data_IF_220852242997
#
_entry.id   IF_220852242997
#
_cell.length_a   1.000
_cell.length_b   1.000
_cell.length_c   1.000
_cell.angle_alpha   90.00
_cell.angle_beta   90.00
_cell.angle_gamma   90.00
#
_symmetry.space_group_name_H-M   'P 1'
#
loop_
_entity.id
_entity.type
_entity.pdbx_description
1 polymer ?
#
# COMPACT_ATOMS: atom_id res chain seq x y z
N UNK A 1 8.37 -25.95 -29.96
CA UNK A 1 9.10 -26.66 -28.60
C UNK A 1 8.40 -26.58 -27.53
N UNK A 2 8.25 -27.72 -26.46
CA UNK A 2 8.48 -27.39 -25.09
C UNK A 2 9.38 -26.86 -24.08
N UNK A 3 8.90 -26.12 -23.12
CA UNK A 3 10.02 -26.31 -21.90
C UNK A 3 9.82 -27.01 -20.90
N UNK A 4 10.47 -28.14 -20.28
CA UNK A 4 10.76 -28.84 -19.70
C UNK A 4 10.40 -28.22 -18.17
N UNK A 5 9.20 -28.63 -17.27
CA UNK A 5 9.20 -27.43 -15.89
C UNK A 5 10.15 -27.60 -15.34
N UNK A 6 11.46 -28.56 -15.32
CA UNK A 6 12.49 -28.77 -14.24
C UNK A 6 13.27 -27.08 -15.04
N UNK A 7 12.83 -27.41 -16.25
CA UNK A 7 14.56 -26.04 -16.94
C UNK A 7 13.61 -24.45 -16.20
N UNK A 8 12.13 -24.37 -16.87
CA UNK A 8 11.69 -23.40 -16.14
C UNK A 8 11.50 -22.72 -14.84
N UNK A 9 11.74 -24.00 -13.85
CA UNK A 9 11.51 -23.76 -12.38
C UNK A 9 12.65 -23.49 -11.81
N UNK A 10 13.69 -23.62 -12.51
CA UNK A 10 15.45 -23.99 -12.63
C UNK A 10 15.96 -22.47 -11.47
N UNK A 11 16.38 -23.04 -10.36
CA UNK A 11 16.63 -21.38 -9.74
C UNK A 11 15.47 -21.21 -8.54
N UNK A 12 14.33 -21.50 -8.85
CA UNK A 12 12.86 -21.48 -8.08
C UNK A 12 13.25 -22.65 -7.13
N UNK A 13 12.17 -22.68 -5.61
CA UNK A 13 12.04 -24.09 -5.09
C UNK A 13 11.20 -24.83 -5.68
N UNK A 14 10.98 -25.84 -5.01
CA UNK A 14 10.56 -27.32 -6.01
C UNK A 14 9.20 -27.00 -6.11
N UNK A 15 8.72 -26.87 -5.35
CA UNK A 15 7.04 -26.37 -5.31
C UNK A 15 6.84 -25.73 -6.28
N UNK A 16 7.35 -24.81 -6.70
CA UNK A 16 6.59 -24.45 -8.76
C UNK A 16 6.92 -25.82 -9.11
N UNK A 17 7.86 -26.38 -9.21
CA UNK A 17 8.01 -27.60 -9.85
C UNK A 17 6.94 -28.82 -10.19
N UNK A 18 6.54 -28.72 -8.56
CA UNK A 18 5.25 -29.66 -8.49
C UNK A 18 4.06 -29.29 -8.48
N UNK A 19 3.55 -27.79 -8.69
CA UNK A 19 2.56 -27.43 -8.91
C UNK A 19 2.25 -27.41 -10.13
N UNK A 20 3.11 -26.70 -11.22
CA UNK A 20 2.98 -27.26 -12.66
C UNK A 20 3.15 -28.44 -13.03
N UNK A 21 3.51 -29.29 -12.52
CA UNK A 21 3.81 -31.49 -12.83
C UNK A 21 2.35 -31.26 -12.55
N UNK A 22 2.00 -31.31 -11.32
CA UNK A 22 0.25 -31.54 -10.81
C UNK A 22 -0.63 -30.78 -12.03
N UNK A 23 -0.91 -29.78 -12.20
CA UNK A 23 -1.55 -29.81 -13.64
C UNK A 23 -1.30 -29.94 -14.83
N UNK A 24 -0.50 -30.41 -14.72
CA UNK A 24 -0.15 -31.16 -16.65
C UNK A 24 -0.27 -32.23 -15.93
N UNK A 25 -0.54 -33.18 -15.24
CA UNK A 25 -1.35 -34.47 -15.23
C UNK A 25 -2.36 -34.78 -14.75
N UNK A 26 -3.34 -33.65 -14.54
CA UNK A 26 -5.03 -33.91 -14.46
C UNK A 26 -5.85 -34.46 -15.60
N UNK A 27 -6.35 -35.28 -15.50
CA UNK A 27 -7.23 -35.65 -16.70
C UNK A 27 -8.47 -34.66 -16.66
N UNK A 28 -9.17 -34.36 -17.60
CA UNK A 28 -10.10 -33.39 -18.19
C UNK A 28 -11.02 -33.29 -17.42
N UNK A 29 -11.72 -34.36 -17.29
CA UNK A 29 -12.67 -34.15 -15.81
C UNK A 29 -12.27 -34.30 -14.15
N UNK A 30 -11.03 -34.22 -13.96
CA UNK A 30 -10.76 -34.68 -12.60
C UNK A 30 -10.54 -33.12 -12.05
N UNK A 31 -11.40 -33.32 -10.67
CA UNK A 31 -11.41 -31.84 -10.04
C UNK A 31 -9.98 -31.56 -9.43
N UNK A 32 -9.47 -30.45 -9.38
CA UNK A 32 -8.05 -30.31 -8.98
C UNK A 32 -7.97 -30.28 -7.56
N UNK A 33 -7.37 -30.93 -6.85
CA UNK A 33 -6.87 -30.67 -5.02
C UNK A 33 -6.37 -29.49 -4.73
N UNK A 34 -7.50 -28.50 -4.77
CA UNK A 34 -6.86 -26.70 -4.42
C UNK A 34 -6.23 -26.62 -3.06
N UNK A 35 -6.49 -27.89 -1.83
CA UNK A 35 -6.47 -28.19 -0.35
C UNK A 35 -5.13 -27.81 -0.46
N UNK A 36 -4.48 -29.48 -1.46
CA UNK A 36 -3.36 -29.76 -1.86
C UNK A 36 -1.80 -28.29 -2.31
N UNK A 37 -2.65 -27.82 -3.50
CA UNK A 37 -1.75 -27.13 -3.83
C UNK A 37 -1.51 -25.49 -3.14
N UNK A 38 -2.68 -25.46 -2.58
CA UNK A 38 -2.49 -24.29 -1.39
C UNK A 38 -1.16 -24.39 -0.27
N UNK A 39 -1.60 -25.73 0.26
CA UNK A 39 -0.62 -26.15 1.37
C UNK A 39 0.85 -26.10 0.89
N UNK A 40 0.89 -26.63 -0.38
CA UNK A 40 2.22 -26.21 -0.97
C UNK A 40 2.63 -24.78 -0.70
N UNK A 41 2.31 -24.25 -1.12
CA UNK A 41 2.92 -22.65 -1.14
C UNK A 41 2.35 -22.42 0.39
N UNK A 42 1.85 -22.90 1.08
CA UNK A 42 1.67 -22.17 2.83
C UNK A 42 2.88 -22.86 3.53
N UNK A 43 3.22 -24.16 3.02
CA UNK A 43 4.56 -24.70 3.79
C UNK A 43 5.92 -24.48 3.10
N UNK A 44 6.05 -23.72 2.14
CA UNK A 44 7.07 -23.38 1.82
C UNK A 44 7.36 -21.54 1.92
N UNK A 45 5.96 -20.38 2.25
CA UNK A 45 5.48 -19.60 3.12
C UNK A 45 6.29 -19.59 4.13
N UNK A 46 6.02 -20.61 5.02
CA UNK A 46 6.45 -20.58 6.51
C UNK A 46 7.51 -21.36 6.51
N UNK A 47 8.60 -21.75 5.43
CA UNK A 47 10.13 -22.27 5.62
C UNK A 47 10.89 -21.30 5.37
N UNK A 48 9.83 -20.17 4.57
CA UNK A 48 10.77 -19.08 4.29
C UNK A 48 10.73 -17.67 5.41
N UNK A 49 10.44 -18.43 6.57
CA UNK A 49 10.02 -17.31 7.68
C UNK A 49 9.37 -15.72 7.27
N UNK A 50 8.47 -16.17 6.08
CA UNK A 50 6.97 -15.25 6.31
C UNK A 50 5.97 -15.07 6.70
N UNK A 51 5.51 -13.86 6.83
CA UNK A 51 4.36 -13.40 7.92
C UNK A 51 2.92 -13.64 6.79
N UNK A 52 1.95 -13.61 6.88
CA UNK A 52 0.36 -13.48 6.09
C UNK A 52 -0.17 -12.22 6.85
N UNK A 53 1.15 -11.03 6.44
CA UNK A 53 0.57 -9.70 7.11
C UNK A 53 -0.14 -8.51 5.88
N UNK A 54 -0.39 -9.54 4.76
CA UNK A 54 -0.64 -8.90 3.53
C UNK A 54 0.11 -7.49 2.74
N UNK A 55 1.41 -7.39 3.54
CA UNK A 55 2.53 -6.50 3.02
C UNK A 55 2.99 -7.12 2.04
N UNK A 56 2.50 -6.36 0.66
CA UNK A 56 3.01 -6.90 -0.71
C UNK A 56 4.41 -5.72 -1.34
N UNK A 57 5.09 -6.05 -2.16
CA UNK A 57 5.98 -5.04 -2.71
C UNK A 57 5.68 -3.41 -2.92
N UNK A 58 4.55 -3.43 -3.68
CA UNK A 58 3.49 -2.34 -4.36
C UNK A 58 3.15 -1.19 -2.70
N UNK A 59 3.34 -2.48 -1.65
CA UNK A 59 2.53 -1.84 -0.17
C UNK A 59 3.61 -0.70 0.53
N UNK A 60 4.94 -1.67 0.49
CA UNK A 60 6.36 -0.85 0.85
C UNK A 60 6.55 0.19 0.35
N UNK A 61 6.52 0.00 -1.19
CA UNK A 61 7.04 1.35 -1.99
C UNK A 61 6.31 2.60 -1.61
N UNK A 62 4.64 2.47 -1.38
CA UNK A 62 3.96 3.51 -1.14
C UNK A 62 4.30 3.79 0.59
N UNK A 63 4.24 3.11 1.24
CA UNK A 63 4.73 3.41 2.60
C UNK A 63 6.37 4.10 2.58
N UNK A 64 6.92 4.01 1.87
CA UNK A 64 8.42 4.31 1.88
C UNK A 64 8.71 5.80 0.98
N UNK A 65 7.56 6.51 0.17
CA UNK A 65 7.43 7.34 -0.57
C UNK A 65 6.64 8.16 -0.38
N UNK A 66 5.53 7.63 0.97
CA UNK A 66 4.71 8.68 2.29
C UNK A 66 5.97 9.15 2.98
N UNK A 67 6.73 8.20 3.94
CA UNK A 67 7.81 8.40 4.77
C UNK A 67 8.99 9.50 4.07
N UNK A 68 9.27 9.70 2.62
CA UNK A 68 10.20 10.51 2.48
C UNK A 68 9.44 11.66 2.34
N UNK A 69 8.21 11.74 1.84
CA UNK A 69 7.38 13.46 1.82
C UNK A 69 7.26 13.76 3.07
N UNK A 70 7.01 12.73 4.39
CA UNK A 70 6.88 13.43 5.88
C UNK A 70 8.18 13.80 6.16
N UNK A 71 9.37 13.22 5.89
CA UNK A 71 10.60 13.64 5.66
C UNK A 71 11.16 15.36 5.74
N UNK A 72 10.75 15.69 4.47
CA UNK A 72 11.34 17.00 3.86
C UNK A 72 10.45 18.02 5.18
N UNK A 73 9.65 18.23 5.17
CA UNK A 73 8.83 19.02 6.19
C UNK A 73 8.89 19.51 7.68
N UNK A 74 9.86 18.46 8.12
CA UNK A 74 10.50 19.03 9.67
C UNK A 74 11.94 20.00 9.79
N UNK A 75 12.15 20.60 8.64
CA UNK A 75 13.49 21.19 8.40
C UNK A 75 12.72 22.64 8.22
N UNK A 76 12.11 23.05 9.11
CA UNK A 76 11.89 24.59 8.50
C UNK A 76 11.27 25.15 10.11
N UNK A 77 11.82 25.11 10.99
CA UNK A 77 11.25 25.93 12.42
C UNK A 77 12.73 26.69 12.80
N UNK A 78 12.63 27.65 13.27
CA UNK A 78 13.37 28.36 14.16
C UNK A 78 14.53 28.85 13.64
N UNK A 79 14.41 30.10 12.92
CA UNK A 79 15.53 31.41 12.76
C UNK A 79 14.48 32.62 12.56
N UNK A 80 14.11 33.19 13.53
CA UNK A 80 13.59 34.18 13.24
C UNK A 80 14.35 35.29 14.15
N UNK A 81 15.22 36.11 13.76
CA UNK A 81 16.49 36.86 14.18
C UNK A 81 15.54 38.43 14.79
N UNK A 82 16.37 39.21 15.38
CA UNK A 82 15.63 40.51 16.13
C UNK A 82 15.71 41.81 15.37
N UNK A 83 14.71 42.72 15.32
CA UNK A 83 14.59 44.23 15.60
C UNK A 83 14.79 45.14 14.50
N UNK A 84 13.94 46.00 14.22
CA UNK A 84 14.75 47.54 13.60
C UNK A 84 13.38 48.51 13.54
N UNK A 85 13.79 50.13 13.52
CA UNK A 85 13.27 50.72 14.12
C UNK A 85 13.83 52.28 13.63
N UNK A 86 13.10 53.43 13.33
CA UNK A 86 11.45 54.03 13.74
C UNK A 86 11.25 54.88 12.48
N UNK A 87 10.37 55.15 12.33
CA UNK A 87 9.68 56.86 12.46
C UNK A 87 9.58 56.68 10.79
N UNK A 88 7.99 57.59 10.23
CA UNK A 88 7.73 58.26 9.25
C UNK A 88 6.36 58.48 8.66
N UNK A 89 5.75 59.65 9.28
CA UNK A 89 4.68 60.47 8.74
C UNK A 89 4.09 60.34 7.33
N UNK A 90 3.06 60.03 6.98
CA UNK A 90 1.73 60.92 7.30
C UNK A 90 -0.21 60.96 6.06
N UNK A 91 -0.69 60.56 7.05
CA UNK A 91 -2.39 61.39 6.61
C UNK A 91 -2.67 59.99 4.69
N UNK A 92 -3.62 59.98 4.20
CA UNK A 92 -5.07 60.05 4.92
C UNK A 92 -5.81 58.82 3.65
N UNK A 93 -7.11 58.68 4.11
CA UNK A 93 -7.36 57.30 3.38
C UNK A 93 -8.77 57.60 2.77
N UNK A 94 -9.39 56.54 1.52
CA UNK A 94 -9.97 56.04 0.87
C UNK A 94 -10.64 54.60 0.78
N UNK A 95 -11.94 54.17 0.93
CA UNK A 95 -12.03 52.87 0.87
C UNK A 95 -12.94 52.47 -0.51
N UNK A 96 -12.35 51.31 -1.02
CA UNK A 96 -13.66 50.34 -1.03
C UNK A 96 -13.75 49.35 -1.13
N UNK A 97 -14.83 48.87 -0.35
CA UNK A 97 -15.43 47.57 0.03
C UNK A 97 -15.36 46.65 -0.58
N UNK A 98 -14.87 45.17 -1.04
CA UNK A 98 -15.15 44.14 -1.54
C UNK A 98 -15.33 42.97 -0.46
N UNK A 99 -16.31 42.22 -0.19
CA UNK A 99 -16.63 41.43 0.27
C UNK A 99 -15.51 39.94 0.70
N UNK A 100 -15.24 39.36 1.74
CA UNK A 100 -14.42 37.78 1.99
C UNK A 100 -15.58 37.06 1.93
N UNK A 101 -15.56 36.38 1.40
CA UNK A 101 -16.65 35.26 1.22
C UNK A 101 -16.23 34.30 2.52
N UNK A 102 -16.43 34.34 3.63
CA UNK A 102 -16.75 33.48 4.50
C UNK A 102 -16.97 32.04 4.33
N UNK A 103 -16.42 31.38 3.37
CA UNK A 103 -17.03 29.55 2.86
C UNK A 103 -16.74 28.74 4.21
N UNK A 104 -17.12 29.08 5.18
CA UNK A 104 -16.88 27.91 6.21
C UNK A 104 -15.92 26.56 5.54
N UNK A 105 -15.23 25.93 6.13
CA UNK A 105 -14.35 24.27 6.64
C UNK A 105 -15.49 23.51 6.95
N UNK A 106 -16.48 22.96 5.92
CA UNK A 106 -16.81 21.94 6.34
C UNK A 106 -16.73 20.89 6.74
N UNK A 107 -16.77 20.25 8.28
CA UNK A 107 -16.20 18.75 8.04
C UNK A 107 -16.33 17.90 7.31
N UNK A 108 -15.48 16.88 6.89
CA UNK A 108 -15.97 15.56 7.28
C UNK A 108 -17.32 14.83 7.04
N UNK A 109 -17.90 14.46 6.38
CA UNK A 109 -18.32 13.27 6.06
C UNK A 109 -18.68 12.24 4.65
N UNK A 110 -18.35 11.63 4.69
CA UNK A 110 -18.70 10.50 3.31
C UNK A 110 -18.10 10.27 1.89
N UNK A 111 -17.36 9.09 2.08
CA UNK A 111 -17.69 7.61 1.50
C UNK A 111 -17.20 6.85 1.01
N UNK A 112 -18.16 5.85 2.23
CA UNK A 112 -17.41 4.74 2.24
C UNK A 112 -17.53 4.21 1.37
N UNK A 113 -16.31 4.01 0.55
CA UNK A 113 -16.35 2.73 -0.47
C UNK A 113 -16.21 1.59 -0.16
N UNK A 114 -17.45 0.45 -0.22
CA UNK A 114 -18.06 -0.72 0.18
C UNK A 114 -16.49 -1.57 -0.44
N UNK A 115 -16.21 -2.32 0.37
CA UNK A 115 -15.12 -3.38 0.67
C UNK A 115 -16.36 -4.49 0.70
N UNK A 116 -16.59 -5.19 -0.18
CA UNK A 116 -17.71 -6.70 0.46
C UNK A 116 -17.27 -7.51 1.44
N UNK A 117 -17.83 -7.70 2.43
CA UNK A 117 -17.15 -8.71 4.04
C UNK A 117 -17.10 -9.56 3.38
N UNK A 118 -15.73 -10.36 2.56
CA UNK A 118 -15.37 -11.70 2.73
C UNK A 118 -16.06 -11.93 4.20
N UNK A 119 -16.53 -13.02 4.22
CA UNK A 119 -16.90 -13.93 5.52
C UNK A 119 -15.80 -14.63 6.15
N UNK A 120 -14.79 -13.86 7.50
CA UNK A 120 -13.82 -14.50 8.14
C UNK A 120 -13.80 -16.58 7.77
N UNK A 121 -13.07 -17.00 7.17
CA UNK A 121 -12.81 -18.52 7.64
C UNK A 121 -11.78 -18.26 8.45
N UNK A 122 -12.64 -18.69 9.66
CA UNK A 122 -12.37 -19.61 10.67
C UNK A 122 -11.78 -21.08 10.26
N UNK A 123 -10.31 -20.66 10.62
CA UNK A 123 -9.22 -21.97 10.81
C UNK A 123 -9.48 -22.58 11.89
N UNK A 124 -10.26 -23.41 12.71
CA UNK A 124 -10.00 -24.37 13.85
C UNK A 124 -10.66 -25.72 13.14
N UNK A 125 -10.33 -26.69 13.23
CA UNK A 125 -10.26 -28.18 12.85
C UNK A 125 -9.87 -28.46 11.12
#
# INVERSE_FOLDING_TARGET
MSTPVEILCKGFPAEFAMYLNYCRGLRFEEAPDYMYLRQLFRILFRTLNHQYDYTFDWTMLKQKAANAASSSTAATATAGLTTATTAGTTMAPQQISTTQMTTTNMMNTGNNGATPDLPKMNNND
#
